data_IF_732374696577
#
_entry.id   IF_732374696577
#
_cell.length_a   1.000
_cell.length_b   1.000
_cell.length_c   1.000
_cell.angle_alpha   90.00
_cell.angle_beta   90.00
_cell.angle_gamma   90.00
#
_symmetry.space_group_name_H-M   'P 1'
#
loop_
_entity.id
_entity.type
_entity.pdbx_description
1 polymer ?
#
# COMPACT_ATOMS: atom_id res chain seq x y z
N UNK A 1 -19.25 66.20 41.44
CA UNK A 1 -20.55 66.58 40.17
C UNK A 1 -19.87 66.53 38.70
N UNK A 2 -19.71 65.92 37.54
CA UNK A 2 -19.58 66.16 36.71
C UNK A 2 -20.19 65.64 35.51
N UNK A 3 -20.13 65.84 34.19
CA UNK A 3 -21.76 65.98 33.28
C UNK A 3 -20.63 65.22 32.35
N UNK A 4 -21.88 64.27 31.05
CA UNK A 4 -21.09 64.02 30.30
C UNK A 4 -22.14 62.77 29.46
N UNK A 5 -23.25 63.29 28.46
CA UNK A 5 -23.67 62.75 27.10
C UNK A 5 -23.30 62.84 26.36
N UNK A 6 -22.91 61.74 25.53
CA UNK A 6 -22.88 62.02 23.70
C UNK A 6 -23.34 60.59 22.89
N UNK A 7 -23.86 60.44 22.62
CA UNK A 7 -24.48 59.30 21.36
C UNK A 7 -24.16 59.70 19.60
N UNK A 8 -24.92 58.87 19.36
CA UNK A 8 -24.94 58.44 17.54
C UNK A 8 -23.99 58.33 16.38
N UNK A 9 -24.46 57.26 15.87
CA UNK A 9 -24.31 56.56 14.60
C UNK A 9 -22.75 56.15 14.20
N UNK A 10 -22.86 54.87 13.07
CA UNK A 10 -23.01 54.78 11.95
C UNK A 10 -23.48 53.74 11.07
N UNK A 11 -24.46 53.22 10.29
CA UNK A 11 -24.62 52.47 9.60
C UNK A 11 -23.59 51.15 8.95
N UNK A 12 -23.53 50.12 8.12
CA UNK A 12 -23.37 49.69 7.69
C UNK A 12 -23.14 47.84 7.74
N UNK A 13 -23.80 47.03 6.79
CA UNK A 13 -23.40 45.79 5.88
C UNK A 13 -23.70 45.04 6.60
N UNK A 14 -25.27 44.60 6.92
CA UNK A 14 -26.18 43.09 7.45
C UNK A 14 -26.12 42.61 5.63
N UNK A 15 -25.66 41.29 5.51
CA UNK A 15 -25.65 40.62 4.23
C UNK A 15 -26.57 39.64 3.77
N UNK A 16 -27.74 40.09 3.64
CA UNK A 16 -28.74 38.97 3.82
C UNK A 16 -28.59 38.49 1.89
N UNK A 17 -28.55 37.41 1.80
CA UNK A 17 -28.89 36.91 0.74
C UNK A 17 -30.25 36.00 0.68
N UNK A 18 -31.02 36.19 -0.50
CA UNK A 18 -32.15 35.97 -0.87
C UNK A 18 -32.44 34.07 -0.79
N UNK A 19 -32.85 33.19 -0.20
CA UNK A 19 -33.05 31.85 -0.76
C UNK A 19 -33.87 32.14 -1.87
N UNK A 20 -33.38 30.69 -2.57
CA UNK A 20 -34.19 30.75 -3.94
C UNK A 20 -34.15 29.00 -4.84
N UNK A 21 -34.76 28.82 -4.92
CA UNK A 21 -35.22 27.39 -4.56
C UNK A 21 -34.65 26.19 -5.32
N UNK A 22 -34.37 25.22 -5.04
CA UNK A 22 -34.05 23.86 -5.33
C UNK A 22 -34.53 23.79 -6.57
N UNK A 23 -33.37 23.42 -7.57
CA UNK A 23 -33.59 21.92 -8.32
C UNK A 23 -32.24 21.01 -8.17
N UNK A 24 -32.94 19.65 -8.65
CA UNK A 24 -32.76 18.38 -8.18
C UNK A 24 -30.74 18.28 -9.07
N UNK A 25 -29.96 18.25 -8.01
CA UNK A 25 -28.62 18.07 -8.75
C UNK A 25 -27.60 17.27 -7.88
N UNK A 26 -27.85 16.03 -7.66
CA UNK A 26 -27.45 15.18 -6.64
C UNK A 26 -25.34 16.04 -7.26
N UNK A 27 -24.69 16.91 -6.34
CA UNK A 27 -23.00 16.81 -6.15
C UNK A 27 -23.28 14.92 -6.45
N UNK A 28 -22.81 14.56 -7.91
CA UNK A 28 -21.98 13.61 -8.52
C UNK A 28 -21.07 13.44 -7.09
N UNK A 29 -21.78 11.92 -6.33
CA UNK A 29 -20.66 11.62 -5.33
C UNK A 29 -19.97 10.40 -6.82
N UNK A 30 -18.91 11.35 -7.25
CA UNK A 30 -17.76 10.86 -7.98
C UNK A 30 -17.52 10.04 -6.45
N UNK A 31 -17.99 8.65 -6.67
CA UNK A 31 -17.84 7.25 -6.31
C UNK A 31 -16.17 6.89 -6.54
N UNK A 32 -15.50 7.94 -5.65
CA UNK A 32 -14.32 8.26 -5.72
C UNK A 32 -13.92 6.30 -4.92
N UNK A 33 -14.04 5.06 -5.57
CA UNK A 33 -14.38 3.36 -5.10
C UNK A 33 -13.25 3.42 -4.80
N UNK A 34 -12.66 4.06 -3.78
CA UNK A 34 -11.17 3.75 -2.92
C UNK A 34 -10.55 2.91 -4.13
N UNK A 35 -9.46 3.28 -4.58
CA UNK A 35 -8.25 2.34 -4.98
C UNK A 35 -8.09 1.69 -4.13
N UNK A 36 -8.41 0.34 -4.24
CA UNK A 36 -7.33 -0.57 -2.66
C UNK A 36 -5.95 -0.08 -2.98
N UNK A 37 -5.52 0.10 -1.81
CA UNK A 37 -4.21 0.67 -1.51
C UNK A 37 -3.19 -0.61 -2.14
N UNK A 38 -2.51 -0.05 -3.30
CA UNK A 38 -1.57 -1.17 -3.53
C UNK A 38 -0.32 -0.44 -4.64
N UNK A 39 0.75 -1.28 -4.28
CA UNK A 39 2.04 -0.88 -5.24
C UNK A 39 2.32 -1.29 -6.31
N UNK A 40 2.31 -0.30 -7.28
CA UNK A 40 2.45 -0.91 -8.64
C UNK A 40 3.87 -2.15 -9.09
N UNK A 41 3.69 -3.15 -9.42
CA UNK A 41 4.90 -3.47 -9.76
C UNK A 41 5.78 -2.87 -11.18
N UNK A 42 6.90 -2.86 -11.10
CA UNK A 42 7.60 -2.57 -12.26
C UNK A 42 8.30 -3.66 -13.29
N UNK A 43 7.98 -3.53 -14.23
CA UNK A 43 8.94 -4.37 -15.37
C UNK A 43 10.33 -4.29 -15.34
N UNK A 44 11.09 -5.39 -15.34
CA UNK A 44 12.56 -5.65 -14.92
C UNK A 44 13.12 -6.29 -15.98
N UNK A 45 14.82 -6.07 -16.73
CA UNK A 45 14.74 -6.33 -17.85
C UNK A 45 15.10 -7.76 -18.35
N UNK A 46 14.83 -8.79 -17.32
CA UNK A 46 14.83 -10.21 -17.42
C UNK A 46 13.58 -10.78 -17.62
N UNK A 47 12.04 -9.65 -17.77
CA UNK A 47 10.99 -10.21 -18.15
C UNK A 47 10.43 -10.39 -16.73
N UNK A 48 11.38 -10.38 -15.63
CA UNK A 48 10.48 -9.87 -13.85
C UNK A 48 10.41 -8.90 -13.80
N UNK A 49 9.59 -9.00 -12.27
CA UNK A 49 8.92 -7.62 -11.69
C UNK A 49 9.83 -7.64 -10.23
N UNK A 50 9.95 -6.07 -10.18
CA UNK A 50 10.19 -5.11 -9.19
C UNK A 50 9.28 -4.71 -8.19
N UNK A 51 9.35 -4.50 -7.10
CA UNK A 51 8.38 -4.17 -6.44
C UNK A 51 8.68 -3.52 -5.29
N UNK A 52 9.04 -2.37 -5.48
CA UNK A 52 9.70 -1.28 -4.24
C UNK A 52 8.90 -0.50 -3.55
N UNK A 53 8.95 -1.36 -2.00
CA UNK A 53 8.23 -0.90 -0.70
C UNK A 53 8.91 0.23 0.07
N UNK A 54 9.53 0.64 -0.50
CA UNK A 54 10.03 2.09 0.39
C UNK A 54 10.58 1.91 1.56
N UNK A 55 10.53 2.43 2.70
CA UNK A 55 10.95 2.12 3.86
C UNK A 55 10.58 1.54 4.85
N UNK A 56 11.04 0.52 5.90
CA UNK A 56 10.31 -0.41 6.52
C UNK A 56 11.26 -0.12 7.70
N UNK A 57 11.10 -0.74 8.96
CA UNK A 57 12.18 -0.82 10.17
C UNK A 57 12.29 -2.04 10.32
N UNK A 58 13.30 -2.57 11.00
CA UNK A 58 13.93 -4.22 11.49
C UNK A 58 13.28 -4.25 12.49
N UNK A 59 12.76 -5.40 12.76
CA UNK A 59 12.50 -6.80 13.68
C UNK A 59 10.65 -6.41 13.48
N UNK A 60 10.22 -5.92 12.42
CA UNK A 60 8.92 -5.46 12.29
C UNK A 60 8.61 -6.26 11.54
N UNK A 61 7.11 -6.91 11.01
CA UNK A 61 6.43 -7.19 10.41
C UNK A 61 5.14 -6.89 9.43
N UNK A 62 4.92 -6.72 8.19
CA UNK A 62 4.55 -5.34 7.29
C UNK A 62 3.73 -6.73 6.42
N UNK A 63 2.70 -6.01 6.19
CA UNK A 63 1.46 -6.42 5.54
C UNK A 63 1.68 -5.77 3.98
N UNK A 64 2.16 -6.49 2.51
CA UNK A 64 2.47 -5.74 1.67
C UNK A 64 1.43 -6.50 0.57
N UNK A 65 0.68 -5.22 -0.30
CA UNK A 65 -0.56 -5.51 -1.35
C UNK A 65 0.19 -4.78 -2.37
N UNK A 66 0.49 -5.63 -3.56
CA UNK A 66 0.74 -4.78 -4.41
C UNK A 66 0.31 -5.34 -6.12
N UNK A 67 -0.09 -4.90 -7.40
CA UNK A 67 -0.53 -5.16 -8.31
C UNK A 67 0.72 -5.59 -9.52
N UNK A 68 0.38 -7.31 -9.88
CA UNK A 68 1.20 -7.02 -11.18
C UNK A 68 0.26 -6.60 -12.21
N UNK A 69 0.88 -6.23 -13.38
CA UNK A 69 0.00 -6.19 -14.96
C UNK A 69 -0.54 -7.67 -15.61
N UNK A 70 -1.32 -8.00 -16.07
CA UNK A 70 -1.54 -9.06 -17.09
C UNK A 70 -0.36 -9.73 -17.61
N UNK A 71 0.25 -10.84 -17.30
CA UNK A 71 1.01 -11.57 -17.81
C UNK A 71 0.65 -12.93 -18.49
N UNK A 72 0.53 -12.78 -20.10
CA UNK A 72 0.38 -13.70 -20.88
C UNK A 72 0.69 -15.37 -20.49
N UNK A 73 1.63 -15.25 -19.72
CA UNK A 73 2.49 -17.07 -19.66
C UNK A 73 1.86 -17.14 -18.24
N UNK A 74 1.51 -16.12 -17.27
CA UNK A 74 0.89 -16.43 -15.80
C UNK A 74 -0.74 -17.36 -15.87
N UNK A 75 -1.35 -16.68 -17.60
CA UNK A 75 -2.86 -17.16 -17.23
C UNK A 75 -3.35 -15.84 -16.11
N UNK A 76 -4.56 -16.73 -15.83
CA UNK A 76 -5.43 -16.34 -14.54
C UNK A 76 -5.66 -16.91 -13.50
N UNK A 77 -5.21 -17.76 -13.29
CA UNK A 77 -5.09 -18.93 -12.57
C UNK A 77 -3.36 -18.77 -11.54
N UNK A 78 -3.40 -17.98 -10.83
CA UNK A 78 -2.07 -17.64 -10.39
C UNK A 78 -2.11 -18.62 -9.24
N UNK A 79 -0.91 -19.13 -8.20
CA UNK A 79 -0.32 -19.41 -7.54
C UNK A 79 0.85 -19.12 -6.60
N UNK A 80 1.33 -18.67 -6.04
CA UNK A 80 2.98 -18.43 -5.03
C UNK A 80 3.58 -19.83 -4.74
N UNK A 81 4.70 -19.88 -5.57
CA UNK A 81 5.50 -20.95 -4.93
C UNK A 81 6.46 -20.86 -3.43
N UNK A 82 6.56 -21.24 -2.56
CA UNK A 82 7.58 -21.26 -1.59
C UNK A 82 9.12 -20.47 -1.91
N UNK A 83 9.33 -19.29 -1.46
CA UNK A 83 10.83 -19.40 -2.04
C UNK A 83 11.35 -20.19 -1.03
N UNK A 84 11.80 -20.83 -2.22
CA UNK A 84 13.45 -21.99 -1.82
C UNK A 84 14.54 -20.89 -1.54
N UNK A 85 14.81 -20.15 -0.99
CA UNK A 85 15.88 -19.45 -0.81
C UNK A 85 16.20 -18.91 0.39
N UNK A 86 15.55 -19.37 1.41
CA UNK A 86 15.53 -18.93 2.54
C UNK A 86 16.57 -20.07 3.59
N UNK A 87 17.43 -20.24 4.12
CA UNK A 87 18.14 -21.16 4.74
C UNK A 87 17.51 -21.71 5.71
N UNK A 88 16.36 -20.32 6.66
CA UNK A 88 15.99 -20.27 7.58
C UNK A 88 14.80 -20.71 7.68
N UNK A 89 14.38 -21.29 8.71
CA UNK A 89 13.12 -22.13 8.94
C UNK A 89 11.57 -21.37 9.13
N UNK A 90 12.09 -19.96 8.85
CA UNK A 90 10.85 -19.25 8.72
C UNK A 90 11.17 -18.39 7.38
N UNK A 91 10.18 -18.33 5.96
CA UNK A 91 10.76 -17.50 4.92
C UNK A 91 9.98 -16.13 5.57
N UNK A 92 11.15 -14.74 5.45
CA UNK A 92 11.10 -13.76 5.67
C UNK A 92 9.60 -13.00 4.76
N UNK A 93 9.74 -13.66 3.78
CA UNK A 93 8.58 -12.50 2.78
C UNK A 93 7.17 -14.68 2.68
N UNK A 94 6.23 -14.11 2.91
CA UNK A 94 5.13 -15.28 2.81
C UNK A 94 3.72 -14.72 2.06
N UNK A 95 3.44 -14.78 0.69
CA UNK A 95 2.27 -14.98 0.55
C UNK A 95 0.84 -15.45 0.81
N UNK A 96 0.22 -14.22 1.13
CA UNK A 96 -1.17 -14.67 1.47
C UNK A 96 -1.80 -14.78 0.95
N UNK A 97 -2.55 -14.09 -0.03
CA UNK A 97 -3.56 -13.97 -0.75
C UNK A 97 -2.92 -13.47 -2.18
N UNK A 98 -3.42 -14.35 -3.32
CA UNK A 98 -3.41 -13.64 -4.74
C UNK A 98 -4.97 -14.10 -5.25
N UNK A 99 -5.28 -12.61 -5.82
CA UNK A 99 -6.30 -12.44 -6.17
C UNK A 99 -6.36 -11.56 -7.92
N UNK A 100 -7.24 -12.03 -8.83
CA UNK A 100 -7.09 -11.72 -10.08
C UNK A 100 -7.99 -10.37 -10.17
N UNK A 101 -7.13 -9.04 -10.56
CA UNK A 101 -8.11 -7.62 -10.65
C UNK A 101 -8.97 -7.26 -11.95
N UNK A 102 -9.98 -7.05 -11.50
CA UNK A 102 -10.82 -6.48 -12.98
C UNK A 102 -10.12 -5.62 -14.09
N UNK A 103 -9.10 -4.98 -13.63
CA UNK A 103 -8.57 -4.65 -15.13
C UNK A 103 -7.23 -5.35 -16.05
N UNK A 104 -7.43 -6.60 -15.19
CA UNK A 104 -6.84 -7.43 -15.79
C UNK A 104 -5.28 -7.89 -14.91
N UNK A 105 -4.58 -8.94 -14.75
CA UNK A 105 -3.64 -9.31 -14.20
C UNK A 105 -4.21 -9.63 -12.46
N UNK A 106 -2.87 -9.88 -11.32
CA UNK A 106 -3.62 -9.91 -9.98
C UNK A 106 -2.99 -9.08 -9.23
N UNK A 107 -3.56 -9.37 -7.94
CA UNK A 107 -3.60 -8.34 -6.87
C UNK A 107 -2.59 -9.61 -6.04
N UNK A 108 -1.60 -9.23 -5.10
CA UNK A 108 -0.99 -10.35 -4.18
C UNK A 108 -0.61 -9.34 -2.61
N UNK A 109 -1.28 -9.80 -2.04
CA UNK A 109 -1.20 -9.15 -0.63
C UNK A 109 -0.12 -10.73 0.06
N UNK A 110 1.27 -9.86 0.47
CA UNK A 110 2.19 -11.11 1.66
C UNK A 110 2.11 -10.20 2.85
N UNK A 111 2.84 -11.13 3.50
CA UNK A 111 3.25 -10.95 4.96
C UNK A 111 4.96 -10.92 4.65
N UNK A 112 5.97 -9.76 5.34
CA UNK A 112 7.11 -9.83 4.92
C UNK A 112 7.77 -9.05 6.58
N UNK A 113 8.26 -10.11 6.53
CA UNK A 113 9.23 -9.89 8.41
C UNK A 113 10.89 -9.43 8.16
N UNK A 114 11.13 -8.15 8.54
CA UNK A 114 12.40 -7.79 8.37
C UNK A 114 13.11 -7.50 9.41
N UNK A 115 14.75 -8.22 9.27
CA UNK A 115 15.41 -8.48 10.32
C UNK A 115 16.65 -7.83 10.28
N UNK A 116 17.19 -7.64 9.43
CA UNK A 116 18.42 -6.76 8.97
C UNK A 116 18.28 -5.89 8.52
N UNK A 117 19.07 -4.72 8.82
CA UNK A 117 19.18 -3.39 8.23
C UNK A 117 19.94 -3.18 7.14
N UNK A 118 19.47 -2.11 6.04
CA UNK A 118 20.31 -1.96 4.54
C UNK A 118 18.85 -2.12 3.44
N UNK A 119 19.75 -2.17 2.35
CA UNK A 119 18.78 -2.59 1.42
C UNK A 119 18.36 -3.41 1.18
N UNK A 120 17.50 -4.55 1.48
CA UNK A 120 16.86 -5.54 1.46
C UNK A 120 16.29 -6.13 -0.12
N UNK A 121 16.70 -7.59 -1.03
CA UNK A 121 15.90 -7.80 -1.28
C UNK A 121 15.22 -8.96 -1.85
N UNK A 122 13.79 -9.75 -1.36
CA UNK A 122 13.35 -10.93 -0.74
C UNK A 122 13.03 -11.25 -2.59
N UNK A 123 12.79 -12.41 -3.22
CA UNK A 123 12.29 -13.46 -3.84
C UNK A 123 10.96 -13.91 -3.57
N UNK A 124 10.16 -13.93 -4.57
CA UNK A 124 8.75 -14.35 -4.57
C UNK A 124 8.48 -15.45 -6.06
N UNK A 125 7.94 -16.47 -6.40
CA UNK A 125 7.99 -16.93 -7.61
C UNK A 125 6.55 -17.55 -7.41
N UNK A 126 5.39 -16.47 -8.51
CA UNK A 126 4.23 -17.21 -9.20
C UNK A 126 4.55 -18.01 -10.40
N UNK A 127 3.35 -19.00 -10.11
CA UNK A 127 3.24 -20.10 -10.91
C UNK A 127 1.65 -19.63 -11.67
N UNK A 128 1.70 -20.58 -12.61
CA UNK A 128 0.30 -20.58 -13.35
C UNK A 128 -0.43 -21.83 -12.76
N UNK A 129 -1.88 -21.93 -12.05
CA UNK A 129 -2.32 -23.36 -12.14
C UNK A 129 -2.70 -23.91 -13.22
N UNK A 130 -1.74 -25.09 -13.73
CA UNK A 130 -2.19 -25.91 -14.55
C UNK A 130 -0.98 -25.89 -15.98
N UNK A 131 -0.58 -24.68 -16.04
CA UNK A 131 1.03 -24.98 -16.99
C UNK A 131 2.02 -25.20 -16.10
N UNK A 132 2.92 -26.32 -16.27
CA UNK A 132 3.87 -26.99 -15.43
C UNK A 132 5.15 -26.02 -15.82
N UNK A 133 5.20 -25.15 -16.14
CA UNK A 133 6.58 -24.36 -16.94
C UNK A 133 6.79 -23.15 -16.75
N UNK A 134 5.33 -22.58 -16.29
CA UNK A 134 5.73 -20.87 -16.41
C UNK A 134 5.36 -20.30 -15.47
N UNK A 135 7.05 -19.74 -15.07
CA UNK A 135 7.51 -19.05 -13.54
C UNK A 135 7.28 -17.23 -13.86
N UNK A 136 6.90 -16.71 -12.53
CA UNK A 136 6.83 -15.43 -12.79
C UNK A 136 7.85 -14.82 -11.92
N UNK A 137 9.21 -14.86 -11.54
CA UNK A 137 9.67 -13.99 -10.37
C UNK A 137 9.39 -12.69 -9.97
N UNK A 138 9.25 -12.08 -9.19
CA UNK A 138 8.89 -10.82 -8.51
C UNK A 138 9.59 -11.08 -7.29
N UNK A 139 10.53 -9.73 -7.30
CA UNK A 139 11.29 -9.21 -6.53
C UNK A 139 10.91 -7.99 -5.88
N UNK A 140 11.27 -8.51 -4.35
CA UNK A 140 10.38 -7.03 -3.48
C UNK A 140 11.88 -6.72 -2.96
N UNK A 141 11.59 -5.20 -3.27
CA UNK A 141 13.27 -4.36 -2.51
C UNK A 141 12.50 -3.29 -1.44
N UNK A 142 13.44 -3.21 -0.14
CA UNK A 142 13.39 -2.65 1.12
C UNK A 142 14.13 -2.00 1.00
N UNK A 143 13.90 -0.98 1.99
CA UNK A 143 14.86 0.21 2.71
C UNK A 143 14.67 -0.82 4.23
N UNK A 144 15.91 -0.90 4.81
CA UNK A 144 14.85 -1.46 6.00
C UNK A 144 15.94 -0.26 6.97
N UNK A 145 15.24 0.23 7.87
CA UNK A 145 16.09 1.00 8.95
C UNK A 145 16.18 0.37 10.24
N UNK A 146 17.45 0.91 10.65
CA UNK A 146 16.67 1.03 12.08
C UNK A 146 16.05 1.08 13.28
N UNK A 147 15.75 0.47 13.97
CA UNK A 147 14.69 0.76 14.82
C UNK A 147 14.50 2.50 15.79
N UNK A 148 16.07 2.75 16.03
CA UNK A 148 16.01 4.26 16.40
C UNK A 148 16.07 5.32 15.06
N UNK A 149 15.72 4.97 13.91
CA UNK A 149 16.16 6.11 13.23
C UNK A 149 14.65 6.58 12.60
N UNK A 150 13.45 7.01 13.79
CA UNK A 150 12.17 7.54 13.97
C UNK A 150 11.39 6.90 12.99
N UNK A 151 10.26 7.35 12.68
CA UNK A 151 9.09 6.35 11.92
C UNK A 151 9.06 6.58 10.28
N UNK A 152 9.34 5.03 9.95
CA UNK A 152 9.41 4.57 8.77
C UNK A 152 8.28 5.05 7.73
N UNK A 153 8.57 5.79 6.82
CA UNK A 153 7.83 6.07 5.70
C UNK A 153 6.98 5.02 5.14
N UNK A 154 6.14 4.79 5.14
CA UNK A 154 5.61 3.78 4.69
C UNK A 154 4.36 3.81 3.03
N UNK A 155 5.08 2.98 2.03
CA UNK A 155 4.17 3.52 0.54
C UNK A 155 2.61 2.91 1.13
N UNK A 156 1.91 3.86 0.07
CA UNK A 156 0.38 3.04 0.07
C UNK A 156 0.98 1.29 -0.36
N UNK A 157 -0.32 0.73 0.04
CA UNK A 157 0.04 -0.49 -0.16
C UNK A 157 0.40 -1.67 1.32
N UNK A 158 1.34 -0.65 1.90
CA UNK A 158 2.12 -1.59 3.23
C UNK A 158 1.63 -0.65 4.10
N UNK A 159 1.15 -2.07 5.26
CA UNK A 159 0.46 -1.44 6.41
C UNK A 159 1.61 -2.52 7.69
N UNK A 160 2.25 -1.47 8.08
CA UNK A 160 3.13 -2.20 9.63
C UNK A 160 1.95 -3.01 10.51
N UNK A 161 2.53 -4.07 10.89
CA UNK A 161 1.31 -5.63 11.72
C UNK A 161 2.11 -5.66 13.02
N UNK A 162 3.00 -4.70 13.36
CA UNK A 162 3.79 -4.58 14.90
C UNK A 162 5.16 -5.10 14.49
N UNK A 163 6.07 -5.35 15.89
CA UNK A 163 7.40 -5.85 16.28
C UNK A 163 6.96 -7.04 15.92
N UNK A 164 8.41 -7.80 15.44
CA UNK A 164 8.42 -9.20 15.99
C UNK A 164 8.43 -9.32 17.45
N UNK A 165 7.94 -10.73 18.10
CA UNK A 165 7.89 -11.11 19.58
C UNK A 165 9.63 -11.68 19.25
N UNK A 166 10.54 -11.20 19.80
CA UNK A 166 11.40 -12.16 20.17
C UNK A 166 10.98 -13.31 21.21
N UNK A 167 11.04 -14.37 20.57
CA UNK A 167 10.60 -15.47 21.13
C UNK A 167 11.41 -16.53 22.03
N UNK A 168 12.23 -15.73 23.00
CA UNK A 168 13.19 -16.16 23.98
C UNK A 168 12.80 -17.52 24.40
N UNK A 169 13.68 -18.29 23.85
CA UNK A 169 13.49 -19.87 24.17
C UNK A 169 14.44 -20.15 25.46
#
# INVERSE_FOLDING_TARGET
MATGRKGSTSKGGCVRFPDDEVPVGSPVHREDKAKDPAIPALPDPDGNFLVKVGFLRSRHRYEIVFTLPEVPALGKDVCSLPSSASPTPRPLLKVNRVTPTPEGGVKVTCEYTTHQEGVLQEELTLVSRGKKDQRLCVRLQARVMDRHHGTPMLLEGVRCLGAEKDKRK
#
